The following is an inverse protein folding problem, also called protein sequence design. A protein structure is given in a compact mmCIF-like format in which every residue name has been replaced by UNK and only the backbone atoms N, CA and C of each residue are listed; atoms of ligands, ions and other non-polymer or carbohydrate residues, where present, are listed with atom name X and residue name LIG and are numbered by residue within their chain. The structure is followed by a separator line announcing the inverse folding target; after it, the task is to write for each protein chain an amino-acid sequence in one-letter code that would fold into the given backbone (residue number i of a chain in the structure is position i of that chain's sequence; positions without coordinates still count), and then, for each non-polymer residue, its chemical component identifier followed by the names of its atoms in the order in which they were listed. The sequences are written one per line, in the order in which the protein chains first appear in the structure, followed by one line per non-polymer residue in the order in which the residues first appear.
data_IF_091997071717
#
_entry.id   IF_091997071717
#
_cell.length_a   1.000
_cell.length_b   1.000
_cell.length_c   1.000
_cell.angle_alpha   90.00
_cell.angle_beta   90.00
_cell.angle_gamma   90.00
#
_symmetry.space_group_name_H-M   'P 1'
#
loop_
_entity.id
_entity.type
_entity.pdbx_description
1 polymer ?
#
# COMPACT_ATOMS: atom_id res chain seq x y z
N UNK A 1 17.39 -17.96 7.33
CA UNK A 1 17.29 -18.29 5.70
C UNK A 1 16.11 -17.10 5.25
N UNK A 2 16.78 -16.13 4.46
CA UNK A 2 15.86 -15.19 3.47
C UNK A 2 14.53 -16.10 2.51
N UNK A 3 13.43 -16.52 2.97
CA UNK A 3 12.52 -17.61 2.47
C UNK A 3 11.47 -16.90 1.67
N UNK A 4 12.35 -15.93 1.06
CA UNK A 4 11.17 -14.93 0.13
C UNK A 4 11.44 -15.46 -1.23
N UNK A 5 12.41 -16.33 -1.82
CA UNK A 5 11.99 -16.84 -2.87
C UNK A 5 11.55 -17.91 -3.49
N UNK A 6 11.18 -18.85 -2.35
CA UNK A 6 10.71 -20.11 -2.03
C UNK A 6 9.23 -19.17 -2.30
N UNK A 7 8.67 -18.73 -1.40
CA UNK A 7 7.85 -18.19 -1.85
C UNK A 7 7.10 -17.32 -3.00
N UNK A 8 7.71 -16.57 -3.54
CA UNK A 8 7.84 -15.58 -4.65
C UNK A 8 7.80 -16.27 -6.17
N UNK A 9 8.50 -17.57 -6.17
CA UNK A 9 8.46 -18.46 -7.12
C UNK A 9 7.18 -19.34 -7.33
N UNK A 10 6.93 -20.13 -6.00
CA UNK A 10 5.88 -20.55 -5.75
C UNK A 10 4.27 -19.35 -6.12
N UNK A 11 4.09 -18.25 -5.47
CA UNK A 11 3.44 -17.63 -6.08
C UNK A 11 3.27 -17.55 -7.61
N UNK A 12 4.33 -16.93 -8.07
CA UNK A 12 4.56 -16.72 -9.72
C UNK A 12 4.09 -18.05 -10.61
N UNK A 13 4.77 -19.30 -9.75
CA UNK A 13 4.04 -20.84 -10.74
C UNK A 13 2.21 -20.92 -10.25
N UNK A 14 1.98 -20.68 -9.13
CA UNK A 14 0.21 -20.39 -9.52
C UNK A 14 -0.23 -19.48 -10.18
N UNK A 15 -0.25 -18.04 -10.13
CA UNK A 15 -0.66 -17.06 -11.07
C UNK A 15 -0.81 -17.65 -12.40
N UNK A 16 0.32 -18.14 -12.91
CA UNK A 16 0.17 -18.76 -14.15
C UNK A 16 -0.72 -20.31 -14.13
N UNK A 17 -1.41 -20.86 -13.09
CA UNK A 17 -1.78 -22.14 -13.44
C UNK A 17 -1.16 -23.13 -13.44
N UNK A 18 0.43 -22.67 -13.55
CA UNK A 18 0.95 -24.46 -13.58
C UNK A 18 1.38 -25.33 -12.80
N UNK A 19 1.10 -26.64 -12.87
CA UNK A 19 1.58 -28.14 -12.03
C UNK A 19 3.16 -27.58 -11.94
N UNK A 20 3.79 -28.00 -10.39
CA UNK A 20 4.75 -28.57 -10.26
C UNK A 20 5.96 -29.15 -11.81
N UNK A 21 5.56 -30.15 -11.98
CA UNK A 21 5.82 -31.13 -13.44
C UNK A 21 6.32 -30.38 -14.40
N UNK A 22 5.08 -29.20 -14.31
CA UNK A 22 4.92 -28.27 -15.94
C UNK A 22 6.14 -27.52 -15.91
N UNK A 23 6.47 -26.95 -14.59
CA UNK A 23 7.53 -26.00 -14.36
C UNK A 23 8.57 -25.82 -14.24
N UNK A 24 8.71 -27.38 -13.72
CA UNK A 24 10.17 -27.90 -13.54
C UNK A 24 10.57 -27.86 -14.68
N UNK A 25 9.98 -28.78 -15.31
CA UNK A 25 10.20 -28.79 -16.96
C UNK A 25 10.83 -28.25 -17.89
N UNK A 26 10.07 -26.81 -17.92
CA UNK A 26 10.09 -25.61 -18.63
C UNK A 26 11.51 -24.84 -17.94
N UNK A 27 11.68 -24.89 -16.91
CA UNK A 27 12.75 -24.48 -16.22
C UNK A 27 14.15 -25.24 -15.95
N UNK A 28 14.19 -26.29 -16.53
CA UNK A 28 15.14 -27.52 -16.42
C UNK A 28 15.87 -28.02 -15.81
N UNK A 29 15.13 -28.35 -14.37
CA UNK A 29 15.15 -28.81 -13.40
C UNK A 29 14.24 -30.29 -12.98
N UNK A 30 14.40 -30.91 -11.95
CA UNK A 30 13.51 -32.45 -11.83
C UNK A 30 12.32 -31.48 -10.98
N UNK A 31 11.27 -31.97 -10.78
CA UNK A 31 10.13 -31.79 -10.23
C UNK A 31 10.40 -31.74 -8.23
N UNK A 32 11.39 -32.64 -8.33
CA UNK A 32 11.30 -32.88 -6.95
C UNK A 32 12.61 -31.86 -6.35
N UNK A 33 13.40 -31.04 -6.89
CA UNK A 33 14.19 -29.94 -6.61
C UNK A 33 13.54 -28.78 -6.72
N UNK A 34 12.58 -28.72 -7.43
CA UNK A 34 11.53 -27.57 -7.87
C UNK A 34 10.73 -27.36 -6.56
N UNK A 35 10.03 -28.37 -6.07
CA UNK A 35 9.68 -28.49 -5.20
C UNK A 35 10.54 -28.38 -3.83
N UNK A 36 11.65 -28.71 -3.67
CA UNK A 36 12.32 -28.15 -2.50
C UNK A 36 13.00 -26.95 -2.37
N UNK A 37 12.55 -26.28 -3.66
CA UNK A 37 13.19 -25.08 -4.06
C UNK A 37 11.64 -24.27 -3.47
N UNK A 38 10.68 -24.30 -3.71
CA UNK A 38 9.23 -23.61 -3.63
C UNK A 38 9.03 -23.78 -2.07
N UNK A 39 9.64 -24.90 -1.56
CA UNK A 39 9.14 -25.24 0.44
C UNK A 39 10.19 -24.48 1.11
N UNK A 40 11.51 -23.80 0.37
CA UNK A 40 12.75 -23.38 0.98
C UNK A 40 13.44 -24.20 1.45
N UNK A 41 13.29 -25.94 1.03
CA UNK A 41 14.09 -26.74 2.01
C UNK A 41 15.54 -26.84 1.18
N UNK A 42 15.82 -26.25 0.50
CA UNK A 42 17.53 -26.20 -0.59
C UNK A 42 17.43 -24.79 -0.97
N UNK A 43 18.61 -24.41 -1.03
CA UNK A 43 18.77 -23.05 -1.40
C UNK A 43 19.38 -22.95 -3.36
N UNK A 44 19.06 -22.45 -3.88
CA UNK A 44 19.04 -22.35 -5.57
C UNK A 44 19.77 -21.55 -5.83
N UNK A 45 21.30 -21.94 -6.84
CA UNK A 45 22.17 -21.69 -7.50
C UNK A 45 21.82 -20.12 -8.30
N UNK A 46 23.42 -19.29 -8.48
CA UNK A 46 22.06 -17.87 -9.05
C UNK A 46 22.03 -18.28 -10.50
N UNK A 47 22.61 -19.57 -11.18
CA UNK A 47 22.15 -19.74 -12.65
C UNK A 47 20.37 -19.43 -12.45
N UNK A 48 19.66 -20.56 -11.48
CA UNK A 48 18.33 -20.89 -11.65
C UNK A 48 17.36 -19.93 -11.10
N UNK A 49 18.11 -18.97 -10.48
CA UNK A 49 17.73 -17.70 -9.99
C UNK A 49 16.85 -16.46 -11.32
N UNK A 50 18.26 -16.49 -11.84
CA UNK A 50 18.18 -15.71 -13.23
C UNK A 50 17.30 -16.70 -14.82
N UNK A 51 16.94 -17.67 -14.65
CA UNK A 51 15.99 -18.58 -15.61
C UNK A 51 14.77 -18.28 -14.99
N UNK A 52 14.69 -18.25 -13.67
CA UNK A 52 13.35 -18.14 -13.19
C UNK A 52 12.58 -16.50 -13.19
N UNK A 53 13.54 -15.85 -13.05
CA UNK A 53 13.45 -14.69 -13.29
C UNK A 53 13.17 -14.06 -15.08
N UNK A 54 13.67 -14.44 -15.79
CA UNK A 54 13.17 -14.60 -17.34
C UNK A 54 12.32 -15.52 -17.37
N UNK A 55 11.77 -16.24 -17.46
CA UNK A 55 10.90 -17.26 -17.29
C UNK A 55 9.71 -17.13 -17.16
N UNK A 56 9.09 -16.04 -15.86
CA UNK A 56 8.25 -15.50 -15.14
C UNK A 56 8.48 -14.28 -15.80
N UNK A 57 9.07 -13.30 -16.48
CA UNK A 57 9.13 -11.98 -16.96
C UNK A 57 9.61 -11.12 -15.47
N UNK A 58 10.15 -11.44 -14.69
CA UNK A 58 10.51 -10.79 -12.94
C UNK A 58 11.92 -10.48 -13.29
N UNK A 59 12.10 -9.56 -12.33
CA UNK A 59 13.10 -9.08 -11.76
C UNK A 59 14.44 -10.16 -10.80
N UNK A 60 15.52 -10.58 -10.65
CA UNK A 60 15.90 -11.08 -9.80
C UNK A 60 15.90 -10.49 -8.23
N UNK A 61 15.46 -8.94 -8.38
CA UNK A 61 15.03 -8.51 -7.06
C UNK A 61 13.83 -8.35 -6.47
N UNK A 62 13.18 -8.57 -7.55
CA UNK A 62 11.34 -8.92 -7.27
C UNK A 62 11.51 -10.97 -6.78
N UNK A 63 12.35 -11.72 -7.24
CA UNK A 63 12.58 -12.94 -7.01
C UNK A 63 12.83 -13.00 -5.45
N UNK A 64 14.24 -12.32 -5.17
CA UNK A 64 14.96 -12.25 -4.06
C UNK A 64 13.83 -11.66 -2.77
N UNK A 65 12.55 -10.72 -2.99
CA UNK A 65 12.04 -10.11 -1.97
C UNK A 65 12.37 -9.04 -1.54
N UNK A 66 13.84 -8.09 -2.41
CA UNK A 66 13.77 -7.09 -2.54
C UNK A 66 13.42 -5.29 -2.70
N UNK A 67 12.30 -6.17 -3.87
CA UNK A 67 11.31 -5.03 -4.35
C UNK A 67 10.01 -5.58 -4.05
N UNK A 68 9.10 -4.63 -4.31
CA UNK A 68 7.24 -5.58 -4.37
C UNK A 68 7.47 -5.15 -6.29
N UNK A 69 8.36 -4.71 -6.77
CA UNK A 69 7.68 -4.60 -8.36
C UNK A 69 8.33 -5.63 -9.37
N UNK A 70 7.56 -6.02 -10.28
CA UNK A 70 7.90 -7.32 -11.24
C UNK A 70 9.18 -7.02 -11.62
N UNK A 71 9.31 -5.87 -12.26
CA UNK A 71 10.68 -5.42 -13.03
C UNK A 71 11.82 -5.24 -12.39
N UNK A 72 11.81 -5.02 -10.94
CA UNK A 72 13.01 -4.86 -10.39
C UNK A 72 13.26 -3.22 -9.96
N UNK A 73 12.20 -3.00 -10.28
CA UNK A 73 12.31 -0.99 -10.30
C UNK A 73 12.38 -0.83 -8.77
N UNK A 74 13.10 -0.48 -8.00
CA UNK A 74 13.56 0.39 -6.64
C UNK A 74 13.06 1.82 -7.18
N UNK A 75 11.73 1.88 -6.83
CA UNK A 75 11.07 3.75 -7.12
C UNK A 75 12.10 4.45 -7.20
N UNK A 76 12.60 4.99 -7.95
CA UNK A 76 13.78 6.63 -7.95
C UNK A 76 12.47 7.64 -7.51
N UNK A 77 12.86 8.58 -6.98
CA UNK A 77 12.16 9.56 -7.12
C UNK A 77 11.31 10.73 -8.28
N UNK A 78 12.09 10.12 -9.27
CA UNK A 78 11.67 10.75 -10.26
C UNK A 78 10.61 9.94 -11.39
N UNK A 79 10.13 8.97 -11.00
CA UNK A 79 9.10 8.17 -11.61
C UNK A 79 7.55 8.34 -11.33
N UNK A 80 7.93 8.94 -10.06
CA UNK A 80 6.19 9.22 -9.42
C UNK A 80 5.99 11.01 -9.31
N UNK A 81 4.45 10.69 -10.48
CA UNK A 81 4.11 12.28 -10.89
C UNK A 81 4.03 12.60 -9.21
N UNK A 82 4.27 14.36 -10.00
CA UNK A 82 3.75 14.83 -8.66
C UNK A 82 2.49 16.06 -8.69
N UNK A 83 1.70 15.47 -7.32
CA UNK A 83 0.56 16.26 -7.24
C UNK A 83 0.86 17.61 -7.21
N UNK A 84 0.18 17.76 -8.63
CA UNK A 84 0.14 19.17 -9.04
C UNK A 84 1.88 20.54 -8.85
N UNK A 85 2.28 20.55 -9.89
CA UNK A 85 2.94 21.10 -10.57
C UNK A 85 2.51 22.79 -10.48
N UNK A 86 2.02 23.18 -8.63
CA UNK A 86 2.17 24.95 -8.66
C UNK A 86 2.74 25.29 -7.85
N UNK A 87 3.36 25.92 -7.59
CA UNK A 87 3.84 26.51 -6.47
C UNK A 87 5.96 26.42 -6.37
N UNK A 88 6.45 27.05 -6.65
CA UNK A 88 7.79 26.91 -6.24
C UNK A 88 7.61 26.49 -4.98
N UNK A 89 8.28 25.67 -4.19
CA UNK A 89 9.15 25.22 -2.59
C UNK A 89 9.74 23.50 -2.74
N UNK A 90 10.95 23.23 -4.18
CA UNK A 90 11.79 22.19 -3.70
C UNK A 90 13.17 22.80 -3.50
N UNK A 91 13.23 23.95 -2.52
CA UNK A 91 14.26 24.03 -2.06
C UNK A 91 14.73 22.97 -1.43
N UNK A 92 15.00 21.97 -1.83
CA UNK A 92 15.43 20.44 -0.95
C UNK A 92 16.98 20.80 -0.51
N UNK A 93 17.13 21.29 0.64
CA UNK A 93 18.08 21.34 1.78
C UNK A 93 17.34 20.16 2.96
N UNK A 94 17.37 18.74 2.47
CA UNK A 94 16.96 18.28 3.07
C UNK A 94 16.87 16.18 3.00
N UNK A 95 16.84 15.45 3.71
CA UNK A 95 16.87 14.07 3.58
C UNK A 95 15.47 13.89 2.30
N UNK A 96 15.96 12.66 1.70
CA UNK A 96 14.77 12.32 0.55
C UNK A 96 13.86 11.92 1.10
N UNK A 97 13.36 11.26 2.57
CA UNK A 97 12.74 10.57 3.22
C UNK A 97 11.32 11.43 3.33
N UNK A 98 10.97 12.62 3.90
CA UNK A 98 9.98 13.20 3.88
C UNK A 98 8.97 13.46 2.40
N UNK A 99 10.24 13.50 1.53
CA UNK A 99 9.62 13.68 0.08
C UNK A 99 8.91 11.96 -0.44
N UNK A 100 9.75 10.83 -0.02
CA UNK A 100 9.31 9.72 -0.51
C UNK A 100 7.67 9.58 0.62
N UNK A 101 8.14 10.10 1.71
CA UNK A 101 6.69 9.41 2.72
C UNK A 101 5.58 10.51 1.97
N UNK A 102 5.99 11.85 1.40
CA UNK A 102 4.48 12.50 1.05
C UNK A 102 4.14 11.69 -0.19
N UNK A 103 5.04 11.32 -1.39
CA UNK A 103 4.64 10.93 -2.66
C UNK A 103 4.12 9.57 -2.23
N UNK A 104 4.35 8.41 -1.62
CA UNK A 104 3.42 7.76 -0.84
C UNK A 104 2.17 7.96 -0.64
N UNK A 105 2.24 8.43 0.29
CA UNK A 105 0.56 9.02 1.16
C UNK A 105 0.14 9.74 -0.07
N UNK A 106 0.58 10.52 -0.93
CA UNK A 106 -0.54 11.28 -1.79
C UNK A 106 -1.09 10.74 -3.03
N UNK A 107 -0.40 9.71 -3.61
CA UNK A 107 -0.79 8.39 -4.18
C UNK A 107 -1.40 7.92 -3.96
N UNK A 108 -1.38 7.01 -2.88
CA UNK A 108 -2.09 6.18 -2.16
C UNK A 108 -3.88 6.97 -1.62
N UNK A 109 -3.62 8.12 -1.75
CA UNK A 109 -5.16 8.91 -1.90
C UNK A 109 -5.67 9.01 -2.83
N UNK A 110 -4.44 9.17 -4.01
CA UNK A 110 -5.39 9.24 -5.53
C UNK A 110 -6.10 8.00 -5.95
N UNK A 111 -5.83 6.57 -5.41
CA UNK A 111 -6.62 5.41 -5.63
C UNK A 111 -7.54 5.54 -4.46
N UNK A 112 -7.42 5.42 -3.40
CA UNK A 112 -8.49 5.58 -2.35
C UNK A 112 -10.01 6.32 -2.95
N UNK A 113 -9.11 7.94 -2.94
CA UNK A 113 -10.46 8.21 -3.69
C UNK A 113 -11.36 7.31 -4.99
N UNK A 114 -10.64 7.32 -5.85
CA UNK A 114 -11.07 6.57 -6.88
C UNK A 114 -11.60 5.60 -7.00
N UNK A 115 -11.11 4.73 -5.69
CA UNK A 115 -11.71 3.50 -5.33
C UNK A 115 -13.54 4.08 -5.04
N UNK A 116 -13.39 5.38 -3.89
CA UNK A 116 -14.89 5.67 -3.19
C UNK A 116 -15.66 6.39 -4.27
N UNK A 117 -14.91 7.00 -5.44
CA UNK A 117 -15.72 7.47 -7.01
C UNK A 117 -16.92 6.50 -7.27
N UNK A 118 -16.30 4.77 -7.39
CA UNK A 118 -16.64 3.67 -8.34
C UNK A 118 -17.60 3.41 -6.69
N UNK A 119 -17.66 3.81 -5.62
CA UNK A 119 -18.65 2.85 -4.84
C UNK A 119 -19.69 3.91 -4.76
N UNK A 120 -19.94 5.06 -5.35
CA UNK A 120 -21.31 5.83 -5.66
C UNK A 120 -21.80 6.86 -4.55
N UNK A 121 -21.01 6.46 -3.23
CA UNK A 121 -21.96 6.80 -1.75
C UNK A 121 -21.04 7.95 -1.56
N UNK A 122 -22.19 8.91 -1.12
CA UNK A 122 -21.44 10.37 -0.84
C UNK A 122 -21.54 9.87 0.34
N UNK A 123 -21.86 9.67 1.52
CA UNK A 123 -22.03 9.39 2.73
C UNK A 123 -20.71 8.90 2.97
N UNK A 124 -20.25 7.37 2.96
CA UNK A 124 -18.98 6.82 2.74
C UNK A 124 -18.07 7.87 2.06
N UNK A 125 -17.67 8.32 1.58
CA UNK A 125 -17.13 9.17 0.77
C UNK A 125 -16.36 10.96 1.95
N UNK A 126 -17.69 10.75 3.04
CA UNK A 126 -17.35 12.36 3.51
C UNK A 126 -16.43 11.46 5.19
N UNK A 127 -17.66 10.33 5.91
CA UNK A 127 -16.81 9.52 6.55
C UNK A 127 -15.39 9.26 6.64
N UNK A 128 -14.86 9.03 5.35
CA UNK A 128 -13.47 8.05 4.78
C UNK A 128 -12.58 10.17 4.89
N UNK A 129 -13.86 10.49 4.00
CA UNK A 129 -12.75 12.33 3.89
C UNK A 129 -12.71 12.75 5.65
N UNK A 130 -13.69 12.75 6.33
CA UNK A 130 -13.23 13.25 7.67
C UNK A 130 -12.43 12.28 8.32
N UNK A 131 -12.25 11.12 8.29
CA UNK A 131 -10.88 10.41 8.75
C UNK A 131 -9.74 10.83 9.21
N UNK A 132 -9.82 10.61 7.55
CA UNK A 132 -8.13 11.27 7.44
C UNK A 132 -8.49 12.68 6.95
N UNK A 133 -8.77 14.00 7.13
CA UNK A 133 -8.85 14.89 7.79
C UNK A 133 -8.59 15.39 9.27
N UNK A 134 -8.80 14.05 10.05
CA UNK A 134 -8.67 14.46 11.23
C UNK A 134 -7.35 13.79 11.57
N UNK A 135 -6.87 12.86 10.74
CA UNK A 135 -5.36 12.14 11.03
C UNK A 135 -4.58 13.61 10.42
N UNK A 136 -4.79 14.66 9.62
CA UNK A 136 -3.87 15.33 8.99
C UNK A 136 -3.93 16.55 10.17
N UNK A 137 -4.93 17.33 10.70
CA UNK A 137 -5.26 18.13 12.14
C UNK A 137 -4.66 17.67 13.53
N UNK A 138 -4.37 15.94 13.16
CA UNK A 138 -3.91 15.45 14.50
C UNK A 138 -2.26 15.54 14.70
N UNK A 139 -1.82 15.69 13.33
CA UNK A 139 -0.73 15.44 13.37
C UNK A 139 0.10 16.98 12.89
N UNK A 140 -1.14 17.82 12.37
CA UNK A 140 -0.35 19.49 12.17
C UNK A 140 -0.38 19.78 13.19
N UNK A 141 -1.40 19.35 14.38
CA UNK A 141 -1.58 20.31 15.31
C UNK A 141 -0.83 19.98 16.70
N UNK A 142 -0.06 18.60 16.70
CA UNK A 142 1.14 18.64 17.09
C UNK A 142 2.26 18.90 17.01
N UNK A 143 2.85 19.03 15.33
CA UNK A 143 3.83 19.86 14.96
C UNK A 143 4.16 21.15 15.41
N UNK A 144 2.62 22.12 14.97
CA UNK A 144 2.17 23.21 15.50
C UNK A 144 2.62 23.58 16.67
N UNK A 145 2.03 22.90 18.13
CA UNK A 145 1.95 23.16 19.28
C UNK A 145 3.54 22.46 19.93
N UNK A 146 3.90 22.08 19.46
CA UNK A 146 5.57 21.56 19.79
C UNK A 146 6.45 23.37 20.17
N UNK A 147 6.58 24.08 19.39
CA UNK A 147 6.69 25.07 19.57
C UNK A 147 5.78 25.62 20.72
N UNK A 148 6.57 26.19 21.73
CA UNK A 148 5.25 26.90 22.94
C UNK A 148 5.22 28.39 22.77
N UNK A 149 5.97 28.78 21.37
CA UNK A 149 6.15 30.45 21.24
C UNK A 149 4.94 30.13 20.16
N UNK A 150 4.40 29.64 19.18
CA UNK A 150 3.10 29.30 18.31
C UNK A 150 2.04 29.58 18.76
N UNK A 151 1.16 31.02 17.98
CA UNK A 151 0.10 31.55 18.56
C UNK A 151 -1.24 29.82 18.61
N UNK A 152 -1.56 29.96 19.96
CA UNK A 152 -2.88 28.82 19.86
C UNK A 152 -3.74 29.12 19.45
N UNK A 153 -4.09 30.35 19.18
CA UNK A 153 -5.34 31.09 18.71
C UNK A 153 -5.94 30.53 17.23
N UNK A 154 -5.34 29.77 16.42
CA UNK A 154 -5.13 29.37 14.89
C UNK A 154 -6.62 27.85 15.67
N UNK A 155 -6.73 27.98 16.71
CA UNK A 155 -7.49 26.61 16.93
C UNK A 155 -8.49 26.45 18.00
N UNK A 156 -10.00 26.60 17.67
CA UNK A 156 -11.17 26.96 18.54
C UNK A 156 -11.12 25.66 19.52
N UNK A 157 -10.24 24.22 19.44
CA UNK A 157 -10.22 23.09 20.17
C UNK A 157 -9.08 23.89 21.13
N UNK A 158 -9.58 23.89 22.62
CA UNK A 158 -8.46 23.90 23.52
C UNK A 158 -6.95 23.03 23.17
N UNK A 159 -5.74 23.14 23.46
CA UNK A 159 -4.72 22.32 23.70
C UNK A 159 -5.15 20.90 24.13
N UNK A 160 -5.08 20.81 25.21
CA UNK A 160 -5.15 20.33 26.14
C UNK A 160 -6.46 18.94 26.05
N UNK A 161 -7.46 18.81 25.15
CA UNK A 161 -8.53 18.56 24.56
C UNK A 161 -8.52 18.50 23.10
N UNK A 162 -7.43 18.60 22.22
CA UNK A 162 -7.14 18.26 21.23
C UNK A 162 -7.27 16.88 21.10
N UNK A 163 -6.37 16.26 21.44
CA UNK A 163 -5.78 14.74 21.11
C UNK A 163 -7.24 13.79 21.53
N UNK A 164 -7.58 13.87 22.57
CA UNK A 164 -9.10 13.20 23.49
C UNK A 164 -9.81 13.60 21.91
N UNK A 165 -10.62 14.73 21.60
CA UNK A 165 -11.42 15.29 20.85
C UNK A 165 -11.09 14.67 19.67
N UNK A 166 -10.18 15.03 18.91
CA UNK A 166 -9.78 14.75 17.20
C UNK A 166 -9.88 13.10 17.36
N UNK A 167 -9.22 12.47 18.22
CA UNK A 167 -9.28 10.89 18.24
C UNK A 167 -10.40 10.18 18.31
N UNK A 168 -11.48 10.81 19.40
CA UNK A 168 -13.07 10.33 19.12
C UNK A 168 -13.31 10.56 17.78
N UNK A 169 -13.92 11.85 17.26
CA UNK A 169 -14.06 11.90 15.85
C UNK A 169 -13.52 11.24 15.53
N UNK A 170 -12.43 10.81 15.10
CA UNK A 170 -11.88 10.26 13.93
C UNK A 170 -12.53 8.57 14.38
N UNK A 171 -12.88 8.04 15.29
CA UNK A 171 -13.04 6.60 15.66
C UNK A 171 -14.87 6.87 15.21
N UNK A 172 -15.33 7.71 15.29
CA UNK A 172 -16.82 7.71 14.88
C UNK A 172 -16.86 7.66 13.64
N UNK A 173 -16.10 8.66 13.04
CA UNK A 173 -16.15 8.48 11.28
C UNK A 173 -15.21 7.14 10.80
N UNK A 174 -14.23 6.72 11.38
CA UNK A 174 -13.92 5.45 11.06
C UNK A 174 -15.30 4.37 10.99
N UNK A 175 -15.88 4.08 12.40
CA UNK A 175 -17.06 2.92 12.81
C UNK A 175 -18.03 3.48 11.67
N UNK A 176 -18.80 4.94 11.32
CA UNK A 176 -19.82 4.83 10.52
C UNK A 176 -19.64 4.48 9.17
N UNK A 177 -17.99 4.49 8.64
CA UNK A 177 -17.42 4.52 7.16
C UNK A 177 -17.83 3.05 7.37
N UNK A 178 -17.09 1.80 8.38
CA UNK A 178 -17.78 0.77 8.38
C UNK A 178 -18.71 0.02 8.17
N UNK A 179 -19.77 0.41 8.80
CA UNK A 179 -21.17 0.14 8.99
C UNK A 179 -22.10 0.55 7.00
N UNK A 180 -21.21 1.94 6.99
CA UNK A 180 -21.67 2.16 5.32
C UNK A 180 -21.17 1.50 4.03
N UNK A 181 -19.55 0.66 4.42
CA UNK A 181 -19.59 -0.04 3.54
C UNK A 181 -19.97 -1.18 3.27
N UNK A 182 -20.53 -1.72 4.11
CA UNK A 182 -21.15 -2.96 4.99
C UNK A 182 -22.81 -3.29 4.16
N UNK A 183 -22.74 -1.73 3.84
CA UNK A 183 -24.32 -1.50 3.17
C UNK A 183 -25.27 -1.36 4.23
N UNK A 184 -24.88 -1.26 5.19
CA UNK A 184 -26.06 -1.06 6.52
C UNK A 184 -26.22 0.58 6.43
N UNK A 185 -27.10 1.12 7.10
CA UNK A 185 -27.39 2.20 7.37
C UNK A 185 -27.23 2.93 9.01
N UNK A 186 -26.30 4.19 8.60
CA UNK A 186 -25.76 5.00 9.70
C UNK A 186 -26.73 6.01 9.95
N UNK A 187 -27.73 6.43 11.15
CA UNK A 187 -28.31 7.63 11.16
C UNK A 187 -29.28 7.54 10.02
N UNK A 188 -29.19 9.06 9.49
CA UNK A 188 -29.72 9.14 7.92
C UNK A 188 -28.68 8.90 7.13
N UNK A 189 -27.81 8.34 6.61
CA UNK A 189 -27.38 8.21 5.98
C UNK A 189 -26.71 6.11 5.49
N UNK A 190 -27.68 6.34 4.29
CA UNK A 190 -27.94 5.09 3.60
C UNK A 190 -26.18 4.13 2.98
N UNK A 191 -26.32 3.31 3.04
CA UNK A 191 -25.23 2.25 3.42
C UNK A 191 -24.82 2.15 1.64
N UNK A 192 -23.95 1.75 1.16
CA UNK A 192 -23.24 1.74 -0.02
C UNK A 192 -24.19 0.42 -1.14
N UNK A 193 -24.81 0.66 -1.99
CA UNK A 193 -24.72 -0.96 -2.63
C UNK A 193 -23.94 -2.02 -2.68
N UNK A 194 -23.86 -3.22 -2.06
CA UNK A 194 -23.14 -4.45 -2.35
C UNK A 194 -22.86 -4.46 -3.74
N UNK A 195 -23.73 -4.01 -5.19
CA UNK A 195 -23.81 -4.16 -6.04
C UNK A 195 -22.40 -3.15 -7.09
N UNK A 196 -22.41 -2.04 -5.91
CA UNK A 196 -21.54 -0.76 -6.60
C UNK A 196 -20.03 -0.82 -5.87
N UNK A 197 -19.69 -2.03 -5.33
CA UNK A 197 -18.52 -2.30 -4.59
C UNK A 197 -17.62 -2.67 -5.61
N UNK A 198 -16.40 -2.17 -6.14
CA UNK A 198 -15.56 -2.61 -7.23
C UNK A 198 -14.53 -3.72 -6.48
N UNK A 199 -14.52 -4.46 -7.61
CA UNK A 199 -13.89 -5.75 -7.14
C UNK A 199 -12.60 -5.55 -7.82
N UNK A 200 -11.38 -5.54 -6.55
CA UNK A 200 -10.25 -4.76 -6.39
C UNK A 200 -9.02 -5.98 -6.51
N UNK A 201 -7.82 -6.32 -6.99
CA UNK A 201 -6.63 -6.87 -7.02
C UNK A 201 -5.37 -6.72 -7.11
N UNK A 202 -4.35 -7.06 -6.75
CA UNK A 202 -3.08 -6.11 -7.45
C UNK A 202 -2.89 -6.20 -8.56
N UNK A 203 -3.21 -6.81 -10.00
CA UNK A 203 -3.25 -6.68 -11.15
C UNK A 203 -4.26 -5.40 -11.65
N UNK A 204 -5.58 -5.76 -11.39
CA UNK A 204 -6.35 -4.68 -11.53
C UNK A 204 -6.04 -3.56 -10.87
N UNK A 205 -5.73 -2.97 -9.94
CA UNK A 205 -4.95 -1.70 -9.45
C UNK A 205 -3.92 -1.13 -10.25
N UNK A 206 -3.06 -1.89 -10.20
CA UNK A 206 -1.34 -1.98 -11.44
C UNK A 206 -2.07 -1.06 -12.75
N UNK A 207 -3.24 -1.91 -13.16
CA UNK A 207 -3.66 -1.67 -14.38
C UNK A 207 -4.60 -0.61 -14.70
N UNK A 208 -5.50 -0.20 -13.33
CA UNK A 208 -6.34 1.07 -13.28
C UNK A 208 -5.59 2.52 -13.30
N UNK A 209 -4.53 2.33 -11.85
CA UNK A 209 -3.44 3.39 -11.40
C UNK A 209 -2.20 2.88 -11.47
N UNK A 210 -1.42 2.85 -12.59
CA UNK A 210 -0.31 2.31 -13.37
C UNK A 210 0.83 3.50 -12.37
N UNK A 211 0.56 4.46 -12.74
CA UNK A 211 1.40 5.51 -11.74
C UNK A 211 1.34 5.84 -10.60
N UNK A 212 0.35 5.38 -9.29
CA UNK A 212 0.23 5.12 -8.25
C UNK A 212 0.16 4.07 -7.51
N UNK A 213 -0.18 3.03 -8.38
CA UNK A 213 -0.30 1.16 -7.33
C UNK A 213 0.66 0.92 -6.81
N UNK A 214 2.33 1.14 -7.01
CA UNK A 214 3.20 1.23 -6.61
C UNK A 214 3.38 2.03 -5.43
N UNK A 215 3.36 3.07 -5.63
CA UNK A 215 3.32 3.90 -3.96
C UNK A 215 2.39 3.20 -3.16
N UNK A 216 1.03 2.91 -3.35
CA UNK A 216 0.26 2.29 -2.41
C UNK A 216 1.06 0.99 -1.53
N UNK A 217 1.52 -0.30 -2.72
CA UNK A 217 2.16 -1.05 -2.29
C UNK A 217 3.24 -0.67 -1.17
N UNK A 218 3.69 -0.10 -1.76
CA UNK A 218 5.35 0.55 -0.66
C UNK A 218 4.26 1.02 0.68
N UNK A 219 3.45 1.76 0.59
CA UNK A 219 2.95 2.49 1.89
C UNK A 219 2.29 0.83 2.28
N UNK A 220 1.62 0.11 2.08
CA UNK A 220 0.98 -1.31 3.09
C UNK A 220 2.36 -1.62 3.37
N UNK A 221 3.31 -2.42 2.71
CA UNK A 221 4.21 -3.06 3.14
C UNK A 221 4.82 -2.24 4.31
N UNK A 222 5.12 -1.20 4.14
CA UNK A 222 5.65 -0.24 4.80
C UNK A 222 4.72 -0.03 6.59
N UNK A 223 3.82 -0.08 6.33
CA UNK A 223 2.76 0.15 7.94
C UNK A 223 2.57 -1.25 8.31
N UNK A 224 2.57 -2.37 7.19
CA UNK A 224 2.78 -3.57 8.09
C UNK A 224 3.96 -3.83 8.66
N UNK A 225 5.11 -3.78 8.36
CA UNK A 225 6.50 -3.51 9.17
C UNK A 225 6.58 -3.08 10.61
N UNK A 226 5.35 -1.79 9.99
CA UNK A 226 5.49 -1.15 11.58
C UNK A 226 4.75 -1.24 12.53
N UNK A 227 2.93 -2.31 11.91
CA UNK A 227 2.77 -3.46 12.78
C UNK A 227 3.07 -4.36 13.21
N UNK A 228 4.75 -4.66 13.16
CA UNK A 228 5.07 -6.15 13.33
C UNK A 228 4.77 -6.96 12.30
N UNK A 229 3.80 -6.77 11.72
CA UNK A 229 3.56 -7.87 10.99
C UNK A 229 5.09 -8.42 9.81
N UNK A 230 4.96 -9.98 10.41
CA UNK A 230 6.17 -10.64 9.34
C UNK A 230 4.77 -11.08 8.25
N UNK A 231 5.77 -11.16 7.04
CA UNK A 231 5.23 -11.97 5.73
C UNK A 231 5.29 -13.32 6.45
N UNK A 232 3.74 -13.91 6.73
CA UNK A 232 3.96 -15.45 6.86
C UNK A 232 4.62 -16.06 5.38
N UNK A 233 5.67 -16.50 5.79
CA UNK A 233 6.39 -17.53 5.20
C UNK A 233 5.85 -18.80 5.32
N UNK A 234 4.82 -19.52 4.69
CA UNK A 234 3.91 -20.07 3.70
C UNK A 234 4.36 -21.11 2.97
#
# INVERSE_FOLDING_TARGET
MNNNFARIITLLRKERGYSQKRAAGDLGVSQALLSHYEKGIRECGLDFVVRVADYYSVSCDYLLGRTPHRSGATISVEDIPEPDAVGKENTLRGSLLPVLNKKLIANSLNIIFGILQKCGNKALTMEISAYLNLSVYKVFRMLYSANLKNPQGLFSVPLKLGAGRSAAAQQISLSNAECLISGDKVDEMEGVDKNALPSLSPEKLSSEYPLFASSLFNLIQNSEVRMGAKKQTK
#
